data_IF_133731387063
#
_entry.id   IF_133731387063
#
_cell.length_a   1.000
_cell.length_b   1.000
_cell.length_c   1.000
_cell.angle_alpha   90.00
_cell.angle_beta   90.00
_cell.angle_gamma   90.00
#
_symmetry.space_group_name_H-M   'P 1'
#
loop_
_entity.id
_entity.type
_entity.pdbx_description
1 polymer ?
#
# COMPACT_ATOMS: atom_id res chain seq x y z
N UNK A 1 19.56 44.83 12.78
CA UNK A 1 19.01 44.10 13.63
C UNK A 1 17.61 43.19 13.60
N UNK A 2 17.52 43.05 12.14
CA UNK A 2 16.05 42.54 12.05
C UNK A 2 16.07 41.51 11.24
N UNK A 3 17.09 40.77 10.75
CA UNK A 3 16.91 39.30 10.11
C UNK A 3 17.17 38.26 10.98
N UNK A 4 16.96 38.63 12.36
CA UNK A 4 17.10 37.11 13.19
C UNK A 4 15.58 36.61 13.79
N UNK A 5 14.54 37.72 13.74
CA UNK A 5 12.94 37.47 14.24
C UNK A 5 12.66 36.11 13.10
N UNK A 6 12.72 36.42 12.20
CA UNK A 6 12.04 35.28 10.51
C UNK A 6 12.12 33.99 10.45
N UNK A 7 13.40 33.55 11.09
CA UNK A 7 13.71 31.90 10.82
C UNK A 7 13.43 31.62 11.90
N UNK A 8 13.14 32.12 13.18
CA UNK A 8 12.39 31.77 14.46
C UNK A 8 10.57 31.00 14.52
N UNK A 9 9.74 32.17 13.49
CA UNK A 9 8.81 31.85 13.57
C UNK A 9 8.52 31.08 12.40
N UNK A 10 9.36 30.98 11.40
CA UNK A 10 9.38 29.75 10.63
C UNK A 10 9.32 27.73 11.34
N UNK A 11 10.46 28.40 12.20
CA UNK A 11 10.38 26.87 12.51
C UNK A 11 9.87 26.46 13.93
N UNK A 12 9.16 28.04 14.63
CA UNK A 12 7.39 28.06 15.55
C UNK A 12 6.81 27.37 14.36
N UNK A 13 5.96 27.57 13.30
CA UNK A 13 5.03 27.22 12.69
C UNK A 13 5.52 25.94 12.18
N UNK A 14 6.47 25.62 12.11
CA UNK A 14 6.66 23.83 11.15
C UNK A 14 6.79 23.05 12.83
N UNK A 15 6.72 23.64 13.78
CA UNK A 15 6.81 22.65 15.65
C UNK A 15 5.29 22.61 15.57
N UNK A 16 4.18 23.71 15.18
CA UNK A 16 3.15 24.34 15.60
C UNK A 16 2.67 22.70 14.97
N UNK A 17 2.53 22.55 13.24
CA UNK A 17 2.30 21.78 12.58
C UNK A 17 2.48 20.01 12.64
N UNK A 18 3.57 20.24 13.51
CA UNK A 18 3.47 18.95 13.53
C UNK A 18 3.32 18.14 14.98
N UNK A 19 3.03 19.42 15.69
CA UNK A 19 1.59 18.38 16.71
C UNK A 19 0.49 18.14 16.83
N UNK A 20 -0.19 18.31 15.66
CA UNK A 20 -1.74 18.27 15.53
C UNK A 20 -1.70 16.92 14.48
N UNK A 21 -0.59 16.03 14.06
CA UNK A 21 -0.39 15.14 13.87
C UNK A 21 -1.00 13.68 14.48
N UNK A 22 -1.66 13.80 15.01
CA UNK A 22 -2.31 12.47 15.40
C UNK A 22 -3.04 12.06 15.03
N UNK A 23 -2.83 11.73 13.10
CA UNK A 23 -3.73 11.46 12.65
C UNK A 23 -3.88 9.53 13.05
N UNK A 24 -4.74 9.06 13.89
CA UNK A 24 -5.19 7.70 14.28
C UNK A 24 -6.44 7.69 13.06
N UNK A 25 -5.91 7.23 11.99
CA UNK A 25 -6.53 6.66 10.79
C UNK A 25 -6.37 5.21 10.81
N UNK A 26 -7.47 4.67 11.13
CA UNK A 26 -7.31 3.13 11.18
C UNK A 26 -8.82 2.30 9.84
N UNK A 27 -7.69 2.20 9.35
CA UNK A 27 -8.27 1.45 8.05
C UNK A 27 -8.99 0.45 8.71
N UNK A 28 -9.80 -0.35 8.79
CA UNK A 28 -10.46 -1.45 9.13
C UNK A 28 -10.96 -2.64 7.94
N UNK A 29 -10.60 -3.31 7.20
CA UNK A 29 -11.14 -3.66 6.43
C UNK A 29 -10.93 -5.58 6.83
N UNK A 30 -12.33 -5.92 7.18
CA UNK A 30 -12.37 -7.45 7.56
C UNK A 30 -11.61 -8.42 6.24
N UNK A 31 -11.73 -8.21 4.86
CA UNK A 31 -11.00 -8.55 3.58
C UNK A 31 -9.80 -8.95 3.62
N UNK A 32 -9.04 -7.98 4.23
CA UNK A 32 -7.63 -7.45 3.92
C UNK A 32 -6.91 -8.91 5.12
N UNK A 33 -7.67 -9.43 5.71
CA UNK A 33 -6.86 -10.46 6.56
C UNK A 33 -6.46 -11.35 5.49
N UNK A 34 -6.92 -12.15 4.28
CA UNK A 34 -6.78 -13.07 4.04
C UNK A 34 -6.02 -12.75 2.72
N UNK A 35 -4.80 -13.57 2.25
CA UNK A 35 -3.79 -13.31 1.41
C UNK A 35 -2.55 -12.43 1.92
N UNK A 36 -2.38 -11.65 0.91
CA UNK A 36 -1.17 -10.89 1.00
C UNK A 36 -2.41 -8.92 1.50
N UNK A 37 -3.19 -9.15 1.82
CA UNK A 37 -4.30 -7.93 2.09
C UNK A 37 -4.82 -7.45 0.70
N UNK A 38 -5.57 -6.35 0.43
CA UNK A 38 -6.19 -5.29 -0.37
C UNK A 38 -5.22 -5.00 -1.10
N UNK A 39 -4.95 -5.62 -2.09
CA UNK A 39 -5.03 -4.65 -3.52
C UNK A 39 -4.77 -3.06 -3.59
N UNK A 40 -3.55 -2.15 -4.22
CA UNK A 40 -4.05 -0.89 -4.05
C UNK A 40 -3.85 -0.08 -5.46
N UNK A 41 -4.33 0.64 -5.75
CA UNK A 41 -4.03 1.44 -6.96
C UNK A 41 -3.16 1.80 -7.13
N UNK A 42 -2.28 1.73 -8.14
CA UNK A 42 -0.64 2.63 -8.17
C UNK A 42 -0.60 3.99 -9.15
N UNK A 43 -2.12 4.28 -10.15
CA UNK A 43 -2.60 5.31 -10.70
C UNK A 43 -1.86 6.23 -9.65
N UNK A 44 -1.33 7.21 -10.92
CA UNK A 44 -0.89 8.76 -10.16
C UNK A 44 -2.59 9.90 -10.02
N UNK A 45 -2.75 10.64 -8.75
CA UNK A 45 -3.95 11.48 -8.87
C UNK A 45 -4.53 12.07 -10.00
N UNK A 46 -3.38 12.44 -10.91
CA UNK A 46 -4.24 12.94 -12.67
C UNK A 46 -4.87 11.67 -13.06
N UNK A 47 -4.67 11.09 -13.16
CA UNK A 47 -5.23 9.31 -13.87
C UNK A 47 -6.49 8.99 -12.85
N UNK A 48 -6.84 9.22 -11.67
CA UNK A 48 -7.51 8.39 -10.60
C UNK A 48 -8.44 10.01 -11.17
N UNK A 49 -8.10 11.02 -11.04
CA UNK A 49 -9.40 11.92 -11.67
C UNK A 49 -10.03 11.74 -13.22
N UNK A 50 -9.28 11.23 -14.05
CA UNK A 50 -9.90 10.57 -15.00
C UNK A 50 -10.57 9.06 -15.00
N UNK A 51 -10.63 8.79 -13.97
CA UNK A 51 -11.42 6.79 -13.62
C UNK A 51 -10.33 6.17 -13.68
N UNK A 52 -9.38 6.48 -13.41
CA UNK A 52 -8.28 5.28 -13.63
C UNK A 52 -7.62 5.23 -15.26
N UNK A 53 -7.87 5.68 -15.84
CA UNK A 53 -7.08 5.67 -17.64
C UNK A 53 -6.01 6.55 -17.58
N UNK A 54 -4.99 5.50 -17.77
CA UNK A 54 -3.41 5.79 -17.23
C UNK A 54 -2.15 5.23 -18.51
N UNK A 55 -2.89 3.77 -18.98
CA UNK A 55 -2.03 3.14 -19.98
C UNK A 55 -1.40 3.57 -20.96
N UNK A 56 -2.17 4.89 -21.77
CA UNK A 56 -1.59 5.58 -23.01
C UNK A 56 -1.89 7.08 -22.71
N UNK A 57 -1.59 7.46 -21.33
CA UNK A 57 -1.06 8.54 -20.58
C UNK A 57 0.14 8.87 -20.80
N UNK A 58 0.88 9.73 -21.85
CA UNK A 58 2.01 10.19 -21.70
C UNK A 58 1.93 12.02 -21.53
N UNK A 59 1.75 11.77 -20.05
CA UNK A 59 1.84 13.21 -19.88
C UNK A 59 3.08 13.95 -19.48
N UNK A 60 3.45 15.05 -19.94
CA UNK A 60 4.77 15.99 -20.32
C UNK A 60 5.12 16.40 -18.94
N UNK A 61 4.54 16.24 -17.50
CA UNK A 61 4.85 16.95 -16.74
C UNK A 61 4.78 15.39 -15.60
N UNK A 62 4.29 14.46 -15.70
CA UNK A 62 3.68 13.37 -14.66
C UNK A 62 4.58 12.05 -15.45
N UNK A 63 5.55 11.92 -14.62
CA UNK A 63 5.90 9.94 -14.77
C UNK A 63 4.66 9.10 -14.45
N UNK A 64 4.33 8.20 -15.37
CA UNK A 64 3.37 7.14 -15.04
C UNK A 64 3.86 5.92 -15.00
N UNK A 65 4.10 5.47 -13.96
CA UNK A 65 4.57 3.96 -13.64
C UNK A 65 3.55 2.69 -14.28
N UNK A 66 2.44 3.00 -14.07
CA UNK A 66 1.85 2.17 -14.71
C UNK A 66 1.85 1.44 -16.08
N UNK A 67 2.47 2.67 -17.03
CA UNK A 67 2.92 2.25 -18.12
C UNK A 67 4.58 2.60 -18.73
N UNK A 68 5.32 2.05 -18.89
CA UNK A 68 7.03 2.39 -19.07
C UNK A 68 7.05 3.19 -20.05
N UNK A 69 6.25 2.69 -20.99
CA UNK A 69 6.69 3.83 -22.60
C UNK A 69 6.57 4.86 -22.03
N UNK A 70 5.76 5.44 -21.40
CA UNK A 70 4.81 6.46 -21.32
C UNK A 70 5.93 7.80 -20.57
N UNK A 71 6.90 7.14 -20.24
CA UNK A 71 8.48 8.31 -19.76
C UNK A 71 9.01 8.77 -20.67
N UNK A 72 8.77 8.60 -22.19
CA UNK A 72 8.97 9.28 -23.25
C UNK A 72 8.34 10.30 -23.63
N UNK A 73 7.44 10.60 -23.16
CA UNK A 73 6.75 11.42 -23.31
C UNK A 73 6.82 13.07 -22.21
N UNK A 74 7.65 12.86 -21.25
CA UNK A 74 8.37 13.44 -19.90
C UNK A 74 9.01 14.97 -20.68
N UNK A 75 9.19 15.88 -20.57
CA UNK A 75 9.64 17.05 -21.01
C UNK A 75 10.71 17.91 -19.97
N UNK A 76 9.89 17.78 -18.84
CA UNK A 76 10.92 18.58 -17.72
C UNK A 76 10.89 17.06 -16.51
N UNK A 77 11.78 17.52 -15.21
CA UNK A 77 12.06 16.31 -14.71
C UNK A 77 10.83 17.02 -13.03
N UNK A 78 10.22 15.61 -12.95
CA UNK A 78 8.96 15.82 -12.05
C UNK A 78 9.32 15.08 -10.73
N UNK A 79 8.76 15.77 -10.06
CA UNK A 79 8.74 15.01 -8.61
C UNK A 79 7.27 14.76 -8.06
N UNK A 80 6.65 14.20 -7.74
CA UNK A 80 5.46 13.28 -7.40
C UNK A 80 4.96 12.74 -5.78
N UNK A 81 4.45 13.60 -5.13
CA UNK A 81 3.88 12.54 -4.02
C UNK A 81 2.47 12.13 -3.99
N UNK A 82 1.48 11.28 -3.88
CA UNK A 82 0.40 11.16 -3.66
C UNK A 82 -0.19 11.00 -2.27
N UNK A 83 -0.87 11.66 -1.86
CA UNK A 83 -1.37 11.17 -0.97
C UNK A 83 -3.04 11.07 -0.74
N UNK A 84 -3.52 9.80 -0.55
CA UNK A 84 -4.88 8.90 -0.65
C UNK A 84 -5.19 9.56 0.77
N UNK A 85 -7.29 9.88 0.83
CA UNK A 85 -7.45 10.09 1.48
C UNK A 85 -8.51 8.85 1.40
N UNK A 86 -8.84 8.17 2.48
CA UNK A 86 -10.09 6.67 2.13
C UNK A 86 -10.97 6.72 3.20
N UNK A 87 -12.50 6.95 2.77
CA UNK A 87 -13.25 6.94 4.14
C UNK A 87 -14.26 5.80 3.40
N UNK A 88 -14.11 4.78 5.02
CA UNK A 88 -15.00 3.17 4.46
C UNK A 88 -16.36 3.56 5.30
N UNK A 89 -17.48 3.07 5.43
CA UNK A 89 -18.69 3.04 5.91
C UNK A 89 -19.03 1.39 5.69
N UNK A 90 -18.52 0.63 7.03
CA UNK A 90 -18.95 -0.37 7.26
C UNK A 90 -20.46 -0.60 7.95
N UNK A 91 -21.41 -1.36 7.34
CA UNK A 91 -22.79 -1.74 7.82
C UNK A 91 -23.10 -2.95 8.27
N UNK A 92 -23.26 -3.16 9.37
CA UNK A 92 -24.31 -4.38 9.55
C UNK A 92 -25.40 -4.20 9.38
N UNK A 93 -26.43 -5.03 9.59
CA UNK A 93 -27.79 -5.34 9.81
C UNK A 93 -28.66 -3.99 11.62
N UNK A 94 -27.26 -4.27 12.38
CA UNK A 94 -27.83 -3.50 13.26
C UNK A 94 -26.69 -2.25 13.67
N UNK A 95 -25.73 -2.16 12.82
CA UNK A 95 -24.73 -1.06 13.53
C UNK A 95 -24.02 -0.44 11.81
N UNK A 96 -24.03 1.13 12.26
CA UNK A 96 -22.97 1.21 10.73
C UNK A 96 -21.63 2.19 11.84
N UNK A 97 -20.18 1.97 11.02
CA UNK A 97 -19.14 2.78 11.31
C UNK A 97 -18.45 3.41 10.33
N UNK A 98 -18.42 4.69 10.30
CA UNK A 98 -17.00 5.23 9.44
C UNK A 98 -15.78 4.98 9.80
N UNK A 99 -14.86 4.74 8.84
CA UNK A 99 -13.85 4.25 9.49
C UNK A 99 -12.77 5.32 8.16
N UNK A 100 -11.95 6.48 8.78
CA UNK A 100 -11.07 6.92 7.45
C UNK A 100 -9.40 7.25 7.82
N UNK A 101 -9.10 6.80 6.33
CA UNK A 101 -7.57 6.71 6.81
C UNK A 101 -6.73 7.94 5.39
N UNK A 102 -5.40 7.85 6.07
CA UNK A 102 -4.88 8.80 5.17
C UNK A 102 -3.43 7.88 4.82
N UNK A 103 -3.13 7.92 4.13
CA UNK A 103 -1.76 6.63 3.48
C UNK A 103 -1.15 7.27 2.13
N UNK A 104 0.01 7.54 2.41
CA UNK A 104 0.84 7.45 0.81
C UNK A 104 0.50 6.76 0.36
N UNK A 105 0.47 7.25 -1.03
CA UNK A 105 -0.12 6.54 -2.05
C UNK A 105 1.20 6.24 -3.50
N UNK A 106 2.06 6.93 -3.18
CA UNK A 106 3.70 6.51 -4.34
C UNK A 106 4.30 8.08 -4.07
N UNK A 107 5.66 7.82 -4.07
CA UNK A 107 6.53 8.73 -4.64
C UNK A 107 7.26 8.57 -5.69
N UNK A 108 7.54 8.85 -6.56
CA UNK A 108 7.92 9.48 -8.53
C UNK A 108 8.81 10.59 -8.86
N UNK A 109 9.87 9.94 -9.47
CA UNK A 109 10.44 11.21 -10.08
C UNK A 109 11.20 10.78 -11.19
N UNK A 110 10.29 11.19 -12.11
CA UNK A 110 10.82 11.20 -13.73
C UNK A 110 11.38 12.33 -14.29
N UNK A 111 12.34 12.16 -15.43
CA UNK A 111 13.28 12.73 -16.08
C UNK A 111 13.52 13.00 -17.36
N UNK A 112 13.54 13.42 -18.56
CA UNK A 112 13.61 12.88 -19.89
C UNK A 112 15.50 13.08 -19.49
N UNK A 113 15.76 12.00 -20.10
CA UNK A 113 17.60 11.69 -20.49
C UNK A 113 17.45 12.45 -21.89
N UNK A 114 17.04 12.56 -22.91
CA UNK A 114 16.94 13.23 -24.03
C UNK A 114 15.63 13.42 -24.44
N UNK A 115 15.65 14.10 -25.85
CA UNK A 115 14.22 14.00 -26.78
C UNK A 115 13.32 12.70 -26.89
N UNK A 116 13.59 12.06 -26.96
CA UNK A 116 13.69 10.06 -27.70
C UNK A 116 13.64 9.07 -25.96
N UNK A 117 14.01 9.85 -24.83
CA UNK A 117 14.37 8.70 -23.97
C UNK A 117 14.14 8.96 -22.40
N UNK A 118 13.12 8.73 -21.83
CA UNK A 118 12.80 9.08 -20.53
C UNK A 118 13.05 8.14 -19.45
N UNK A 119 13.40 8.40 -18.37
CA UNK A 119 13.51 7.72 -17.01
C UNK A 119 12.71 7.66 -16.02
N UNK A 120 12.38 7.19 -14.96
CA UNK A 120 11.42 7.42 -13.57
C UNK A 120 12.32 6.24 -12.81
N UNK A 121 11.99 6.61 -11.51
CA UNK A 121 12.03 5.81 -10.20
C UNK A 121 11.02 6.09 -9.16
N UNK A 122 10.85 5.30 -8.30
CA UNK A 122 9.72 5.89 -6.94
C UNK A 122 9.51 4.26 -6.45
N UNK A 123 8.53 4.73 -5.74
CA UNK A 123 7.91 3.52 -4.59
C UNK A 123 6.52 3.71 -4.61
N UNK A 124 5.75 2.31 -4.75
CA UNK A 124 4.07 2.66 -4.56
C UNK A 124 3.56 1.66 -3.67
N UNK A 125 2.89 1.78 -3.29
CA UNK A 125 2.26 0.82 -2.82
C UNK A 125 1.82 -0.80 -3.21
N UNK A 126 2.03 -1.81 -3.14
CA UNK A 126 1.22 -2.93 -4.08
C UNK A 126 0.06 -3.33 -3.37
N UNK A 127 0.08 -3.87 -1.99
CA UNK A 127 -1.36 -4.22 -0.94
C UNK A 127 -0.97 -3.42 0.22
N UNK A 128 -2.51 -3.44 1.11
CA UNK A 128 -2.57 -2.75 2.32
C UNK A 128 -3.48 -4.24 3.32
N UNK A 129 -2.56 -4.74 4.40
CA UNK A 129 -3.40 -5.05 5.15
C UNK A 129 -3.86 -4.15 6.56
N UNK A 130 -4.90 -4.30 6.88
CA UNK A 130 -5.19 -3.46 7.95
C UNK A 130 -6.77 -3.90 8.63
N UNK A 131 -6.79 -4.99 9.86
CA UNK A 131 -8.30 -5.10 10.28
C UNK A 131 -7.99 -4.86 11.66
N UNK A 132 -8.86 -5.10 12.39
CA UNK A 132 -9.25 -4.83 13.70
C UNK A 132 -10.87 -5.60 14.30
N UNK A 133 -10.90 -6.98 14.56
CA UNK A 133 -12.12 -7.22 14.54
C UNK A 133 -12.44 -8.00 15.73
N UNK A 134 -13.37 -7.63 16.62
CA UNK A 134 -13.60 -8.61 17.96
C UNK A 134 -15.39 -9.22 17.86
N UNK A 135 -15.52 -10.23 18.16
CA UNK A 135 -16.51 -11.39 18.36
C UNK A 135 -17.02 -11.52 19.78
N UNK A 136 -17.76 -11.39 20.67
CA UNK A 136 -18.15 -12.75 21.74
C UNK A 136 -19.55 -13.40 21.14
N UNK A 137 -18.85 -14.60 21.82
CA UNK A 137 -19.33 -15.62 21.12
C UNK A 137 -19.88 -16.54 22.73
N UNK A 138 -21.13 -17.10 22.51
CA UNK A 138 -20.99 -18.11 23.86
C UNK A 138 -20.68 -19.89 23.48
N UNK A 139 -19.90 -19.98 24.57
CA UNK A 139 -19.37 -21.16 24.00
C UNK A 139 -19.91 -22.61 24.95
N UNK A 140 -21.13 -22.71 24.18
CA UNK A 140 -22.02 -23.54 24.73
C UNK A 140 -21.33 -25.23 25.91
N UNK A 141 -20.49 -25.52 25.28
CA UNK A 141 -19.40 -26.59 25.75
C UNK A 141 -18.65 -26.20 27.55
N UNK A 142 -18.60 -24.86 27.22
CA UNK A 142 -18.18 -24.34 28.89
C UNK A 142 -18.95 -23.19 29.74
N UNK A 143 -20.06 -22.97 28.83
CA UNK A 143 -20.81 -22.14 29.87
C UNK A 143 -20.09 -20.68 29.93
N UNK A 144 -18.89 -20.46 29.18
CA UNK A 144 -18.47 -19.04 29.29
C UNK A 144 -18.74 -18.11 28.13
N UNK A 145 -18.53 -16.98 28.12
CA UNK A 145 -17.96 -16.02 26.73
C UNK A 145 -17.02 -16.35 26.59
N UNK A 146 -16.99 -16.25 25.28
CA UNK A 146 -15.67 -16.55 24.20
C UNK A 146 -15.46 -14.96 23.72
N UNK A 147 -14.29 -14.42 23.99
CA UNK A 147 -13.74 -12.71 22.97
C UNK A 147 -12.81 -13.33 22.73
N UNK A 148 -13.03 -13.29 21.04
CA UNK A 148 -12.32 -13.71 19.61
C UNK A 148 -11.90 -12.15 19.48
N UNK A 149 -10.30 -11.82 19.39
CA UNK A 149 -10.09 -10.50 18.43
C UNK A 149 -9.27 -10.87 17.42
N UNK A 150 -9.50 -10.47 16.33
CA UNK A 150 -8.51 -10.67 15.35
C UNK A 150 -8.03 -9.06 14.60
N UNK A 151 -6.71 -9.22 15.10
CA UNK A 151 -5.47 -7.93 14.96
C UNK A 151 -5.05 -8.20 13.62
N UNK A 152 -4.61 -7.57 12.54
CA UNK A 152 -3.70 -7.42 11.33
C UNK A 152 -3.70 -6.15 11.08
N UNK A 153 -2.20 -6.44 10.64
CA UNK A 153 -1.43 -4.96 9.79
C UNK A 153 -0.81 -5.29 8.79
N UNK A 154 0.48 -4.59 7.85
CA UNK A 154 1.52 -4.20 7.28
C UNK A 154 0.68 -3.66 5.73
N UNK A 155 1.36 -4.63 4.63
CA UNK A 155 1.75 -4.83 3.28
C UNK A 155 2.72 -4.53 2.71
N UNK A 156 2.58 -4.83 1.32
CA UNK A 156 3.68 -5.12 0.41
C UNK A 156 3.74 -3.47 -0.58
N UNK A 157 5.41 -3.04 -0.28
CA UNK A 157 5.73 -1.97 -1.05
C UNK A 157 6.23 -2.29 -2.27
N UNK A 158 6.36 -1.74 -3.73
CA UNK A 158 7.91 -2.27 -4.43
C UNK A 158 8.10 -0.73 -4.83
N UNK A 159 9.43 -0.82 -4.56
CA UNK A 159 10.90 0.77 -5.19
C UNK A 159 10.82 -0.40 -6.70
N UNK A 160 10.83 0.50 -7.76
CA UNK A 160 11.20 0.98 -8.91
C UNK A 160 12.27 1.72 -9.60
N UNK A 161 12.58 1.31 -10.62
CA UNK A 161 13.64 2.16 -11.63
C UNK A 161 13.23 1.92 -12.90
N UNK A 162 12.69 2.64 -13.85
CA UNK A 162 12.41 2.32 -15.54
C UNK A 162 12.72 3.43 -16.08
N UNK A 163 12.61 2.63 -17.88
CA UNK A 163 13.39 3.75 -18.47
C UNK A 163 12.55 3.37 -19.75
N UNK A 164 12.48 4.19 -21.09
CA UNK A 164 11.95 4.24 -22.05
C UNK A 164 12.68 4.49 -22.96
N UNK A 165 12.40 3.88 -24.51
CA UNK A 165 13.19 4.71 -25.38
C UNK A 165 11.72 4.89 -26.72
N UNK A 166 12.03 6.15 -27.55
CA UNK A 166 10.58 6.03 -28.77
C UNK A 166 11.42 6.20 -29.80
N UNK A 167 10.89 5.35 -31.01
CA UNK A 167 11.03 5.21 -32.11
C UNK A 167 9.99 5.47 -33.18
N UNK A 168 9.68 6.44 -33.59
CA UNK A 168 8.94 7.33 -34.38
C UNK A 168 8.01 7.52 -33.44
N UNK A 169 6.66 6.80 -34.22
CA UNK A 169 5.28 6.98 -33.31
C UNK A 169 5.02 6.06 -32.44
N UNK A 170 6.06 5.09 -32.33
CA UNK A 170 6.35 4.04 -30.86
C UNK A 170 7.36 4.52 -29.87
N UNK A 171 6.79 3.96 -28.85
CA UNK A 171 7.88 3.77 -27.61
C UNK A 171 7.58 2.65 -26.70
N UNK A 172 8.87 2.32 -26.53
CA UNK A 172 8.73 0.84 -25.48
C UNK A 172 9.50 1.32 -24.11
N UNK A 173 9.55 0.64 -22.83
CA UNK A 173 9.51 0.86 -21.44
C UNK A 173 9.63 -0.26 -21.02
N UNK A 174 10.67 -0.50 -20.18
CA UNK A 174 10.64 -1.30 -18.88
C UNK A 174 11.03 -0.82 -17.68
N UNK A 175 9.85 -1.48 -16.66
CA UNK A 175 10.49 -1.02 -15.11
C UNK A 175 10.66 -2.91 -14.69
N UNK A 176 11.47 -2.11 -13.61
CA UNK A 176 12.21 -3.33 -13.00
C UNK A 176 12.72 -3.08 -11.66
N UNK A 177 12.42 -3.41 -10.18
CA UNK A 177 12.35 -3.57 -9.04
C UNK A 177 12.02 -4.55 -8.16
N UNK A 178 12.31 -4.01 -7.24
CA UNK A 178 11.96 -5.32 -5.92
C UNK A 178 10.47 -4.97 -4.62
N UNK A 179 9.94 -5.77 -4.79
CA UNK A 179 8.99 -5.76 -3.60
C UNK A 179 9.65 -6.60 -2.37
N UNK A 180 8.72 -5.46 -1.56
CA UNK A 180 9.22 -5.80 -0.26
C UNK A 180 8.08 -5.82 0.53
N UNK A 181 7.86 -6.21 1.95
CA UNK A 181 6.75 -5.89 3.00
C UNK A 181 6.69 -7.24 3.86
N UNK A 182 6.04 -6.74 4.87
CA UNK A 182 6.05 -7.48 6.09
C UNK A 182 3.80 -7.46 6.44
N UNK A 183 3.38 -8.57 6.72
CA UNK A 183 2.39 -8.86 7.03
C UNK A 183 2.05 -9.49 8.69
N UNK A 184 1.57 -9.29 9.52
CA UNK A 184 1.73 -9.76 10.69
C UNK A 184 -0.66 -9.83 11.15
N UNK A 185 -0.77 -10.99 11.33
CA UNK A 185 -1.93 -11.54 11.64
C UNK A 185 -1.95 -11.85 13.76
N UNK A 186 -2.71 -11.31 14.20
CA UNK A 186 -3.35 -11.88 15.56
C UNK A 186 -4.34 -12.65 15.79
N UNK A 187 -4.23 -13.49 16.20
CA UNK A 187 -6.14 -14.36 16.66
C UNK A 187 -5.84 -14.75 17.81
N UNK A 188 -6.07 -14.14 18.72
CA UNK A 188 -6.75 -14.24 20.08
C UNK A 188 -8.10 -15.14 20.70
N UNK A 189 -8.29 -15.73 21.35
CA UNK A 189 -9.46 -16.37 21.76
C UNK A 189 -9.26 -16.20 23.40
N UNK A 190 -9.85 -15.18 24.32
CA UNK A 190 -10.15 -15.10 25.79
C UNK A 190 -11.34 -15.48 26.27
N UNK A 191 -11.21 -15.81 27.67
CA UNK A 191 -12.46 -16.22 27.85
C UNK A 191 -12.49 -15.29 29.48
N UNK A 192 -13.85 -15.16 29.58
CA UNK A 192 -13.94 -13.99 30.58
C UNK A 192 -14.79 -14.10 31.84
N UNK A 193 -14.98 -15.36 32.29
CA UNK A 193 -15.68 -16.05 33.31
C UNK A 193 -14.87 -17.55 34.06
N UNK A 194 -13.88 -17.59 33.61
CA UNK A 194 -13.01 -18.65 34.55
C UNK A 194 -11.65 -18.92 34.32
N UNK A 195 -11.30 -18.49 35.29
CA UNK A 195 -9.56 -18.62 35.65
C UNK A 195 -9.30 -20.28 35.59
N UNK A 196 -9.85 -20.65 35.52
CA UNK A 196 -9.31 -22.25 35.21
C UNK A 196 -9.22 -22.74 33.54
N UNK A 197 -9.24 -21.86 32.55
CA UNK A 197 -9.44 -22.05 31.17
C UNK A 197 -8.33 -20.81 30.05
N UNK A 198 -7.28 -22.10 29.60
CA UNK A 198 -6.42 -20.86 28.76
C UNK A 198 -6.31 -20.29 27.87
N UNK A 199 -6.66 -18.87 27.89
CA UNK A 199 -6.60 -18.46 26.25
C UNK A 199 -5.53 -18.47 25.71
N UNK A 200 -5.64 -18.08 24.01
CA UNK A 200 -4.82 -19.12 23.07
C UNK A 200 -4.74 -17.36 22.41
N UNK A 201 -3.36 -17.04 22.05
CA UNK A 201 -2.84 -16.34 20.95
C UNK A 201 -2.00 -16.92 19.73
N UNK A 202 -2.45 -16.32 18.80
CA UNK A 202 -1.94 -17.26 17.76
C UNK A 202 -1.49 -15.60 17.03
N UNK A 203 -0.22 -15.60 16.83
CA UNK A 203 0.34 -14.43 16.15
C UNK A 203 1.68 -15.00 15.02
N UNK A 204 1.19 -14.52 13.76
CA UNK A 204 1.86 -15.09 12.30
C UNK A 204 2.23 -13.92 11.64
N UNK A 205 3.48 -13.88 11.35
CA UNK A 205 4.60 -12.53 10.57
C UNK A 205 4.91 -13.16 9.13
N UNK A 206 4.50 -12.85 8.39
CA UNK A 206 5.12 -12.95 7.08
C UNK A 206 6.05 -11.82 6.37
N UNK A 207 6.90 -12.46 5.90
CA UNK A 207 8.06 -11.66 5.22
C UNK A 207 8.28 -11.77 3.83
N UNK A 208 7.83 -10.83 2.99
CA UNK A 208 7.38 -10.90 1.71
C UNK A 208 8.64 -10.25 0.65
N UNK A 209 9.41 -10.96 -0.33
CA UNK A 209 10.00 -10.17 -0.90
C UNK A 209 10.01 -10.79 -2.21
N UNK A 210 10.44 -9.88 -3.57
CA UNK A 210 10.56 -10.77 -5.10
C UNK A 210 10.90 -9.36 -5.59
N UNK A 211 11.56 -10.00 -6.78
CA UNK A 211 11.87 -8.75 -7.74
C UNK A 211 10.70 -9.27 -8.72
N UNK A 212 10.48 -7.99 -8.96
CA UNK A 212 9.11 -7.98 -10.87
C UNK A 212 9.76 -7.22 -11.63
N UNK A 213 9.03 -6.80 -13.00
CA UNK A 213 9.69 -6.46 -13.84
C UNK A 213 7.72 -6.42 -14.61
N UNK A 214 8.08 -5.47 -15.57
CA UNK A 214 7.12 -5.34 -16.42
C UNK A 214 7.91 -4.06 -17.89
N UNK A 215 6.68 -4.45 -19.11
CA UNK A 215 7.30 -4.33 -20.17
C UNK A 215 5.80 -3.24 -20.43
N UNK A 216 6.36 -1.81 -21.38
CA UNK A 216 5.22 -1.28 -21.41
C UNK A 216 5.35 -1.14 -22.93
N UNK A 217 4.42 -0.81 -24.11
CA UNK A 217 4.36 -0.27 -25.19
C UNK A 217 3.46 0.98 -25.32
N UNK A 218 3.57 2.25 -26.14
CA UNK A 218 2.39 3.18 -26.44
C UNK A 218 3.42 3.28 -27.70
N UNK A 219 1.43 3.44 -28.94
CA UNK A 219 1.62 4.24 -30.24
C UNK A 219 1.30 5.68 -29.88
N UNK A 220 1.60 6.53 -30.29
CA UNK A 220 0.82 7.92 -30.39
C UNK A 220 1.36 8.62 -31.55
N UNK A 221 0.17 8.23 -32.63
CA UNK A 221 0.13 9.20 -33.88
C UNK A 221 -1.08 9.83 -33.91
N UNK A 222 -0.38 10.61 -35.12
CA UNK A 222 -1.10 11.95 -35.32
C UNK A 222 -1.82 11.15 -36.67
N UNK A 223 -3.69 11.68 -36.56
CA UNK A 223 -4.22 11.16 -38.31
C UNK A 223 -4.37 11.76 -38.61
N UNK A 224 -4.44 13.48 -37.84
CA UNK A 224 -5.11 14.63 -38.45
C UNK A 224 -4.21 15.77 -37.34
N UNK A 225 -4.26 17.20 -38.29
CA UNK A 225 -3.87 18.04 -37.27
C UNK A 225 -4.43 18.19 -35.84
N UNK A 226 -5.96 17.78 -35.51
CA UNK A 226 -6.47 18.21 -34.54
C UNK A 226 -6.89 16.85 -34.08
N UNK A 227 -6.62 15.46 -34.45
CA UNK A 227 -6.79 14.01 -33.78
C UNK A 227 -4.93 13.40 -33.89
N UNK A 228 -5.09 12.81 -32.55
CA UNK A 228 -3.81 12.25 -32.02
C UNK A 228 -4.52 10.65 -31.33
N UNK A 229 -4.29 9.45 -31.89
CA UNK A 229 -4.48 8.55 -31.31
C UNK A 229 -3.40 7.85 -30.39
N UNK A 230 -3.90 7.16 -29.48
CA UNK A 230 -3.12 6.84 -28.40
C UNK A 230 -3.52 5.42 -27.72
N UNK A 231 -2.39 4.51 -28.24
CA UNK A 231 -2.72 3.01 -27.52
C UNK A 231 -1.59 2.45 -26.69
N UNK A 232 -1.84 2.01 -25.70
CA UNK A 232 -0.84 1.94 -24.77
C UNK A 232 -1.17 0.23 -24.28
N UNK A 233 -0.29 -0.58 -23.96
CA UNK A 233 -0.02 -2.07 -23.37
C UNK A 233 0.68 -2.07 -22.46
N UNK A 234 0.29 -2.83 -21.72
CA UNK A 234 1.70 -3.04 -20.42
C UNK A 234 1.16 -4.58 -20.05
N UNK A 235 2.88 -5.17 -20.30
CA UNK A 235 2.60 -6.75 -19.90
C UNK A 235 3.25 -7.07 -18.89
N UNK A 236 2.61 -8.12 -17.81
CA UNK A 236 3.61 -7.89 -16.79
C UNK A 236 3.71 -10.03 -16.58
N UNK A 237 5.21 -10.69 -16.81
CA UNK A 237 4.75 -12.09 -16.80
C UNK A 237 4.55 -12.45 -15.10
N UNK A 238 4.78 -14.00 -14.95
CA UNK A 238 4.53 -14.65 -13.77
C UNK A 238 5.73 -14.30 -12.72
N UNK A 239 5.57 -13.90 -11.53
CA UNK A 239 6.87 -13.51 -10.95
C UNK A 239 6.65 -14.29 -9.73
N UNK A 240 7.99 -14.60 -9.19
CA UNK A 240 8.05 -14.83 -8.33
C UNK A 240 8.40 -14.18 -6.50
N UNK A 241 7.64 -14.59 -6.01
CA UNK A 241 7.67 -14.05 -4.22
C UNK A 241 8.11 -15.09 -3.70
N UNK A 242 9.13 -14.41 -2.55
CA UNK A 242 9.26 -15.24 -1.56
C UNK A 242 8.40 -15.36 -0.13
N UNK A 243 8.05 -15.90 0.41
CA UNK A 243 7.03 -15.19 1.87
C UNK A 243 7.74 -16.14 2.42
N UNK A 244 8.54 -15.07 3.65
CA UNK A 244 8.90 -16.53 4.95
C UNK A 244 8.04 -15.93 6.26
N UNK A 245 7.26 -17.07 6.54
CA UNK A 245 6.23 -17.38 7.51
C UNK A 245 6.82 -17.89 8.83
N UNK A 246 6.72 -17.08 9.75
CA UNK A 246 6.70 -17.38 11.36
C UNK A 246 5.62 -16.87 11.87
N UNK A 247 5.06 -18.51 12.78
CA UNK A 247 3.51 -18.39 13.38
C UNK A 247 4.02 -18.56 14.73
N UNK A 248 3.77 -18.30 15.77
CA UNK A 248 3.89 -18.71 17.36
C UNK A 248 2.60 -18.88 18.05
N UNK A 249 2.48 -19.51 18.73
CA UNK A 249 1.29 -19.86 19.45
C UNK A 249 1.71 -19.74 21.24
N UNK A 250 0.98 -19.18 21.70
CA UNK A 250 0.99 -18.70 23.01
C UNK A 250 -0.55 -19.20 23.69
N UNK A 251 -0.81 -20.09 25.26
CA UNK A 251 -1.11 -20.07 25.46
C UNK A 251 -0.86 -19.12 27.16
N UNK A 252 -2.01 -18.59 27.58
CA UNK A 252 -1.97 -18.05 29.11
C UNK A 252 -2.88 -18.00 30.02
N UNK A 253 -2.90 -17.85 30.97
CA UNK A 253 -4.10 -17.85 31.98
C UNK A 253 -4.00 -15.81 32.34
N UNK A 254 -5.44 -15.40 31.92
CA UNK A 254 -5.56 -14.04 32.85
C UNK A 254 -5.05 -13.13 31.70
N UNK A 255 -4.04 -12.81 32.31
CA UNK A 255 -3.32 -11.67 31.20
C UNK A 255 -1.93 -12.21 30.64
N UNK A 256 -1.69 -11.85 29.01
CA UNK A 256 -0.76 -11.58 28.66
C UNK A 256 0.74 -12.25 29.27
N UNK A 257 0.76 -11.67 29.95
CA UNK A 257 2.47 -11.37 30.69
C UNK A 257 2.35 -13.27 31.56
N UNK A 258 1.37 -13.82 31.61
CA UNK A 258 1.20 -15.22 31.91
C UNK A 258 1.32 -16.25 31.29
N UNK A 259 2.39 -16.04 30.36
CA UNK A 259 2.30 -17.64 29.14
C UNK A 259 2.71 -18.38 29.91
N UNK A 260 1.69 -20.00 29.74
CA UNK A 260 2.18 -21.19 30.32
C UNK A 260 2.80 -22.16 29.22
N UNK A 261 2.52 -22.05 28.01
CA UNK A 261 3.16 -22.47 26.64
C UNK A 261 3.31 -21.80 25.54
N UNK A 262 4.30 -22.17 24.79
CA UNK A 262 4.75 -21.36 23.92
C UNK A 262 5.73 -21.99 22.78
N UNK A 263 4.96 -21.89 21.65
CA UNK A 263 5.41 -23.01 20.28
C UNK A 263 5.98 -22.55 19.01
N UNK A 264 7.12 -22.58 18.86
CA UNK A 264 7.52 -21.59 17.57
C UNK A 264 7.28 -22.20 16.26
N UNK A 265 7.24 -21.71 14.93
CA UNK A 265 7.36 -22.56 13.97
C UNK A 265 7.54 -21.68 12.00
N UNK A 266 8.69 -21.54 11.82
CA UNK A 266 9.05 -20.58 11.12
C UNK A 266 9.03 -21.88 9.42
N UNK A 267 8.33 -21.49 8.37
CA UNK A 267 8.56 -22.01 6.93
C UNK A 267 9.00 -20.46 6.06
#
# INVERSE_FOLDING_TARGET
MQYWSSKNNFFLFFLILSYHFSLQAQENSPYSRYGIGNVRDIENVANRGMGGVSIADDNLQIANPTNPATYTGLKLASYQIGLVLHRVTIKSSTASNQVGKSTLSYVNIGFPISKKMGFSFGLLPVTTARYNMQTTDTNASVGSLVNNSYYGGGGVQKIYIGAAHRFGDYSIGVNTGYQFGNIINSSESSFTDSLNILSNNIYGRSVIGGVFWQVGGLMNKEITKDYTLKLGLTYSGAQKITVKKETFWESYFGDVDNVVSKVDSSV
#
